data_IF_172808048267
#
_entry.id   IF_172808048267
#
_cell.length_a   1.000
_cell.length_b   1.000
_cell.length_c   1.000
_cell.angle_alpha   90.00
_cell.angle_beta   90.00
_cell.angle_gamma   90.00
#
_symmetry.space_group_name_H-M   'P 1'
#
loop_
_entity.id
_entity.type
_entity.pdbx_description
1 polymer ?
#
# COMPACT_ATOMS: atom_id res chain seq x y z
N UNK A 1 6.38 -1.25 -19.85
CA UNK A 1 6.10 -1.99 -18.26
C UNK A 1 7.86 -2.69 -18.26
N UNK A 2 8.35 -2.43 -17.14
CA UNK A 2 8.99 -3.57 -17.09
C UNK A 2 8.73 -4.82 -16.57
N UNK A 3 8.85 -6.53 -16.71
CA UNK A 3 8.00 -7.29 -16.05
C UNK A 3 8.54 -7.51 -14.56
N UNK A 4 9.44 -7.24 -13.97
CA UNK A 4 10.14 -7.05 -12.15
C UNK A 4 8.85 -6.25 -11.69
N UNK A 5 8.60 -5.14 -12.14
CA UNK A 5 7.97 -3.82 -12.10
C UNK A 5 6.24 -4.52 -11.75
N UNK A 6 5.97 -5.10 -12.73
CA UNK A 6 4.37 -5.20 -12.47
C UNK A 6 4.50 -7.13 -11.46
N UNK A 7 5.30 -7.69 -11.66
CA UNK A 7 5.25 -8.69 -10.40
C UNK A 7 5.48 -7.87 -8.97
N UNK A 8 5.95 -6.50 -8.84
CA UNK A 8 6.10 -6.03 -7.31
C UNK A 8 4.89 -5.28 -7.17
N UNK A 9 4.38 -4.95 -8.23
CA UNK A 9 2.71 -4.03 -8.06
C UNK A 9 1.95 -4.15 -7.80
N UNK A 10 1.17 -5.86 -7.98
CA UNK A 10 0.45 -6.93 -8.59
C UNK A 10 0.62 -7.71 -7.32
N UNK A 11 -0.92 -8.07 -6.94
CA UNK A 11 -0.67 -9.41 -5.83
C UNK A 11 -0.69 -10.45 -6.78
N UNK A 12 -0.81 -10.74 -7.66
CA UNK A 12 -0.45 -11.83 -8.39
C UNK A 12 -1.35 -11.44 -10.29
N UNK A 13 -0.67 -12.38 -11.07
CA UNK A 13 -0.95 -12.46 -12.75
C UNK A 13 -2.38 -14.00 -12.76
N UNK A 14 -3.12 -13.57 -13.37
CA UNK A 14 -3.92 -14.87 -13.40
C UNK A 14 -3.67 -15.36 -15.18
N UNK A 15 -3.55 -16.52 -15.34
CA UNK A 15 -3.42 -16.71 -17.00
C UNK A 15 -4.81 -16.77 -17.66
N UNK A 16 -5.36 -16.65 -16.83
CA UNK A 16 -7.45 -16.94 -17.48
C UNK A 16 -7.29 -15.31 -17.85
N UNK A 17 -7.04 -14.19 -17.42
CA UNK A 17 -7.27 -12.62 -17.74
C UNK A 17 -6.25 -11.97 -18.40
N UNK A 18 -4.85 -12.60 -18.20
CA UNK A 18 -3.92 -11.96 -18.90
C UNK A 18 -3.14 -13.09 -19.46
N UNK A 19 -3.01 -14.08 -20.38
CA UNK A 19 -2.60 -15.05 -20.73
C UNK A 19 -0.86 -14.35 -21.31
N UNK A 20 -0.83 -13.50 -22.12
CA UNK A 20 0.66 -12.80 -22.64
C UNK A 20 1.28 -12.43 -21.49
N UNK A 21 0.63 -11.67 -20.53
CA UNK A 21 1.49 -11.04 -19.57
C UNK A 21 2.06 -12.53 -18.77
N UNK A 22 1.20 -13.49 -18.02
CA UNK A 22 1.62 -14.69 -17.90
C UNK A 22 2.76 -15.38 -18.11
N UNK A 23 3.02 -15.80 -19.63
CA UNK A 23 3.88 -16.18 -20.25
C UNK A 23 5.41 -15.17 -20.12
N UNK A 24 4.97 -14.14 -20.45
CA UNK A 24 6.37 -13.16 -20.39
C UNK A 24 6.98 -12.85 -18.67
N UNK A 25 5.82 -12.82 -18.06
CA UNK A 25 6.42 -13.06 -16.55
C UNK A 25 7.10 -13.83 -16.28
N UNK A 26 6.24 -15.05 -16.18
CA UNK A 26 7.38 -16.57 -16.19
C UNK A 26 8.88 -17.21 -16.85
N UNK A 27 9.21 -16.05 -18.27
CA UNK A 27 10.20 -16.36 -18.58
C UNK A 27 11.16 -15.42 -17.82
N UNK A 28 10.54 -13.82 -17.33
CA UNK A 28 11.24 -12.72 -16.21
C UNK A 28 11.82 -13.41 -14.93
N UNK A 29 10.97 -14.67 -14.95
CA UNK A 29 11.10 -14.78 -13.24
C UNK A 29 11.93 -16.01 -13.25
N UNK A 30 12.73 -16.62 -14.05
CA UNK A 30 13.85 -17.02 -13.92
C UNK A 30 15.18 -16.47 -14.47
N UNK A 31 15.23 -15.23 -15.37
CA UNK A 31 16.29 -13.83 -15.26
C UNK A 31 16.42 -13.55 -14.10
N UNK A 32 15.43 -12.78 -13.18
CA UNK A 32 15.43 -12.48 -11.58
C UNK A 32 15.27 -12.99 -10.96
N UNK A 33 15.63 -14.33 -10.63
CA UNK A 33 15.45 -15.16 -9.64
C UNK A 33 16.51 -14.82 -8.75
N UNK A 34 18.04 -14.90 -8.80
CA UNK A 34 19.17 -14.46 -7.61
C UNK A 34 18.31 -13.03 -6.65
N UNK A 35 17.73 -11.92 -7.72
CA UNK A 35 17.32 -10.44 -7.51
C UNK A 35 16.31 -10.77 -6.01
N UNK A 36 15.49 -11.65 -6.76
CA UNK A 36 14.13 -11.88 -5.52
C UNK A 36 14.43 -12.45 -4.67
N UNK A 37 15.58 -14.13 -4.47
CA UNK A 37 15.81 -14.37 -3.70
C UNK A 37 16.74 -13.73 -2.78
N UNK A 38 18.07 -13.59 -3.30
CA UNK A 38 18.76 -13.13 -2.22
C UNK A 38 19.03 -11.81 -2.14
N UNK A 39 18.32 -11.02 -2.69
CA UNK A 39 18.48 -9.43 -2.22
C UNK A 39 16.95 -8.77 -1.58
N UNK A 40 15.73 -9.66 -2.30
CA UNK A 40 14.58 -9.44 -1.27
C UNK A 40 13.88 -10.44 -0.89
N UNK A 41 14.55 -11.52 -1.11
CA UNK A 41 14.21 -12.61 0.41
C UNK A 41 12.40 -12.99 -0.53
N UNK A 42 12.40 -12.96 -1.81
CA UNK A 42 10.55 -13.09 -1.85
C UNK A 42 10.74 -14.56 -2.69
N UNK A 43 9.95 -15.37 -2.47
CA UNK A 43 9.41 -16.12 -3.26
C UNK A 43 8.47 -16.27 -4.37
N UNK A 44 9.16 -16.64 -5.28
CA UNK A 44 7.91 -17.00 -6.75
C UNK A 44 6.93 -18.33 -6.28
N UNK A 45 5.73 -18.37 -6.70
CA UNK A 45 4.56 -18.74 -7.14
C UNK A 45 4.03 -19.28 -8.32
N UNK A 46 5.04 -19.90 -8.78
CA UNK A 46 4.46 -20.47 -10.60
C UNK A 46 3.60 -21.73 -11.00
N UNK A 47 2.52 -21.59 -10.94
CA UNK A 47 1.80 -22.10 -11.22
C UNK A 47 0.76 -22.51 -13.01
N UNK A 48 0.18 -23.53 -13.12
CA UNK A 48 -0.58 -23.40 -13.95
C UNK A 48 -1.50 -22.21 -14.55
N UNK A 49 -1.56 -21.79 -13.58
CA UNK A 49 -2.96 -20.86 -13.66
C UNK A 49 -2.38 -19.71 -12.89
N UNK A 50 -1.54 -19.09 -12.55
CA UNK A 50 -0.75 -17.78 -11.74
C UNK A 50 0.60 -18.11 -11.33
N UNK A 51 0.48 -16.61 -11.91
CA UNK A 51 2.61 -16.50 -10.95
C UNK A 51 1.71 -15.57 -9.75
N UNK A 52 2.70 -15.49 -9.12
CA UNK A 52 2.40 -15.03 -7.04
C UNK A 52 3.98 -14.57 -6.82
N UNK A 53 4.21 -13.82 -6.22
CA UNK A 53 5.75 -13.11 -5.73
C UNK A 53 5.27 -12.53 -4.19
N UNK A 54 5.76 -13.99 -3.79
CA UNK A 54 5.24 -13.58 -1.84
C UNK A 54 5.95 -12.80 -1.10
N UNK A 55 5.39 -11.15 -1.75
CA UNK A 55 5.96 -10.15 -0.62
C UNK A 55 5.98 -9.88 0.22
N UNK A 56 6.23 -9.70 1.22
CA UNK A 56 6.61 -9.39 2.76
C UNK A 56 7.43 -8.07 2.78
N UNK A 57 6.67 -6.83 3.74
CA UNK A 57 7.60 -5.92 3.87
C UNK A 57 8.80 -5.84 4.53
N UNK A 58 9.49 -4.63 4.97
CA UNK A 58 10.82 -4.73 5.41
C UNK A 58 9.86 -4.19 7.36
N UNK A 59 9.28 -3.55 7.10
CA UNK A 59 8.51 -3.05 7.90
C UNK A 59 6.74 -3.05 7.94
N UNK A 60 6.03 -3.45 8.53
CA UNK A 60 4.42 -3.67 8.78
C UNK A 60 4.23 -1.83 9.09
N UNK A 61 3.61 -1.15 7.99
CA UNK A 61 3.25 -0.07 7.92
C UNK A 61 1.16 -0.56 8.02
N UNK A 62 0.67 0.42 8.54
CA UNK A 62 -0.96 0.94 8.20
C UNK A 62 -1.62 0.53 6.80
N UNK A 63 -1.08 1.18 5.64
CA UNK A 63 -1.56 1.21 4.80
C UNK A 63 -1.74 0.14 3.88
N UNK A 64 -0.56 -1.01 4.02
CA UNK A 64 -0.55 -2.52 3.48
C UNK A 64 -1.45 -2.70 3.77
N UNK A 65 -2.36 -3.16 4.75
CA UNK A 65 -3.79 -3.63 4.66
C UNK A 65 -4.94 -3.62 3.17
N UNK A 66 -5.99 -4.48 3.37
CA UNK A 66 -7.25 -4.32 2.20
C UNK A 66 -7.64 -2.81 2.20
N UNK A 67 -7.23 -1.70 1.47
CA UNK A 67 -7.53 -0.39 1.24
C UNK A 67 -9.45 -0.29 1.12
N UNK A 68 -9.81 -1.03 0.16
CA UNK A 68 -11.04 -1.58 0.76
C UNK A 68 -11.65 -1.34 1.90
N UNK A 69 -11.52 -2.14 3.14
CA UNK A 69 -11.92 -2.50 4.14
C UNK A 69 -11.51 -1.13 4.89
N UNK A 70 -12.93 -1.30 5.57
CA UNK A 70 -13.00 -0.46 6.58
C UNK A 70 -13.55 -1.07 7.87
N UNK A 71 -14.26 -2.14 7.67
CA UNK A 71 -14.43 -3.06 9.08
C UNK A 71 -13.23 -4.29 9.32
N UNK A 72 -13.45 -4.74 10.95
CA UNK A 72 -12.99 -5.71 10.92
C UNK A 72 -13.63 -6.95 10.20
N UNK A 73 -15.38 -7.22 10.65
CA UNK A 73 -16.02 -7.69 10.18
C UNK A 73 -15.97 -8.01 8.67
N UNK A 74 -15.17 -7.39 7.90
CA UNK A 74 -15.39 -7.34 6.26
C UNK A 74 -14.08 -8.45 6.09
N UNK A 75 -12.90 -8.63 7.16
CA UNK A 75 -11.90 -9.67 7.20
C UNK A 75 -12.25 -10.97 7.57
N UNK A 76 -13.39 -10.87 8.55
CA UNK A 76 -14.05 -12.09 9.26
C UNK A 76 -14.67 -12.45 7.94
N UNK A 77 -15.44 -11.90 7.47
CA UNK A 77 -15.68 -12.50 6.12
C UNK A 77 -14.93 -12.85 4.78
N UNK A 78 -13.83 -12.24 5.15
CA UNK A 78 -13.16 -12.71 3.90
C UNK A 78 -12.28 -14.18 4.46
N UNK A 79 -12.12 -14.17 5.60
CA UNK A 79 -11.18 -15.20 6.13
C UNK A 79 -12.54 -16.76 6.00
N UNK A 80 -13.60 -16.55 6.14
CA UNK A 80 -15.06 -17.14 5.95
C UNK A 80 -14.99 -17.86 4.51
N UNK A 81 -14.82 -16.77 3.53
CA UNK A 81 -15.17 -17.40 2.14
C UNK A 81 -13.74 -18.46 1.33
N UNK A 82 -12.56 -17.48 1.88
CA UNK A 82 -11.11 -18.26 1.98
C UNK A 82 -11.76 -19.82 2.76
N UNK A 83 -11.84 -19.94 3.51
CA UNK A 83 -11.94 -21.40 4.29
C UNK A 83 -13.27 -22.30 3.50
N UNK A 84 -14.42 -21.36 3.19
CA UNK A 84 -15.50 -22.21 2.30
C UNK A 84 -15.22 -23.21 0.76
N UNK A 85 -14.13 -21.46 -0.20
CA UNK A 85 -13.05 -22.33 -1.16
C UNK A 85 -12.04 -23.11 -1.04
N UNK A 86 -11.55 -23.87 0.09
CA UNK A 86 -10.41 -24.34 0.34
C UNK A 86 -11.24 -26.22 0.08
N UNK A 87 -12.43 -25.93 0.69
CA UNK A 87 -13.08 -27.37 0.97
C UNK A 87 -13.65 -27.59 -1.40
N UNK A 88 -13.75 -27.45 -1.84
CA UNK A 88 -13.86 -26.67 -3.26
C UNK A 88 -12.95 -26.53 -4.23
N UNK A 89 -13.51 -27.66 -5.21
CA UNK A 89 -12.46 -28.05 -6.41
C UNK A 89 -12.59 -26.54 -7.12
N UNK A 90 -11.42 -25.93 -8.07
CA UNK A 90 -11.06 -25.17 -9.06
C UNK A 90 -11.71 -25.63 -10.36
N UNK A 91 -12.92 -24.18 -10.75
CA UNK A 91 -13.83 -24.32 -11.56
C UNK A 91 -15.11 -24.76 -11.18
N UNK A 92 -15.38 -25.36 -9.70
CA UNK A 92 -16.78 -25.44 -9.07
C UNK A 92 -17.50 -24.41 -9.01
N UNK A 93 -18.42 -23.98 -9.45
CA UNK A 93 -19.66 -23.36 -8.88
C UNK A 93 -20.63 -23.46 -7.86
N UNK A 94 -20.58 -22.23 -7.20
CA UNK A 94 -21.79 -22.25 -6.12
C UNK A 94 -22.42 -20.66 -6.02
N UNK A 95 -23.62 -20.85 -5.63
CA UNK A 95 -25.08 -20.07 -5.25
C UNK A 95 -24.86 -19.29 -4.17
N UNK A 96 -24.95 -18.07 -4.06
CA UNK A 96 -24.48 -16.89 -2.67
C UNK A 96 -25.35 -17.78 -1.39
N UNK A 97 -26.31 -18.00 -1.48
CA UNK A 97 -27.19 -18.59 -0.33
C UNK A 97 -25.95 -19.92 0.26
N UNK A 98 -25.47 -20.68 -0.59
CA UNK A 98 -24.85 -21.65 0.23
C UNK A 98 -23.54 -20.98 1.34
N UNK A 99 -22.79 -19.63 0.29
CA UNK A 99 -22.13 -19.46 1.52
C UNK A 99 -22.57 -18.77 2.58
N UNK A 100 -23.88 -18.38 2.25
CA UNK A 100 -24.15 -17.40 3.29
C UNK A 100 -24.41 -18.31 4.31
N UNK A 101 -24.95 -19.43 4.52
CA UNK A 101 -25.63 -20.64 5.28
C UNK A 101 -24.32 -21.17 5.94
N UNK A 102 -23.25 -21.27 5.26
CA UNK A 102 -22.05 -21.67 5.76
C UNK A 102 -21.58 -20.60 6.31
N UNK A 103 -21.47 -19.11 6.25
CA UNK A 103 -20.93 -17.92 7.04
C UNK A 103 -21.78 -18.28 8.51
N UNK A 104 -23.36 -18.10 8.56
CA UNK A 104 -24.19 -18.16 9.66
C UNK A 104 -24.01 -19.23 10.09
N UNK A 105 -23.16 -20.44 9.73
CA UNK A 105 -23.35 -21.46 10.73
C UNK A 105 -21.90 -21.95 11.46
N UNK A 106 -20.92 -21.41 10.90
CA UNK A 106 -19.48 -21.03 11.79
C UNK A 106 -19.10 -19.74 12.61
N UNK A 107 -19.99 -18.59 12.40
CA UNK A 107 -19.37 -17.30 12.98
C UNK A 107 -20.69 -17.96 14.86
N UNK A 108 -19.88 -18.24 15.66
CA UNK A 108 -20.79 -18.61 17.32
C UNK A 108 -20.84 -17.36 17.64
N UNK A 109 -20.27 -16.29 17.80
CA UNK A 109 -20.22 -15.08 18.95
C UNK A 109 -21.30 -14.06 18.23
N UNK A 110 -21.30 -13.79 17.25
CA UNK A 110 -22.43 -13.04 16.49
C UNK A 110 -23.77 -13.54 16.20
N UNK A 111 -24.41 -14.10 15.84
CA UNK A 111 -25.32 -14.46 15.17
C UNK A 111 -25.74 -13.63 13.85
N UNK A 112 -25.16 -13.84 12.65
CA UNK A 112 -25.16 -13.11 11.75
C UNK A 112 -26.66 -13.26 11.28
N UNK A 113 -27.47 -11.89 11.06
CA UNK A 113 -28.54 -11.69 10.38
C UNK A 113 -28.73 -11.10 9.21
N UNK A 114 -29.24 -11.76 8.33
CA UNK A 114 -29.17 -11.71 6.65
C UNK A 114 -30.14 -10.76 6.64
N UNK A 115 -30.72 -10.83 7.12
CA UNK A 115 -31.96 -8.99 7.22
C UNK A 115 -31.46 -8.20 7.15
N UNK A 116 -30.68 -7.87 8.33
CA UNK A 116 -29.85 -6.30 8.44
C UNK A 116 -29.22 -6.26 7.16
N UNK A 117 -29.67 -5.24 6.47
CA UNK A 117 -28.64 -4.36 5.91
C UNK A 117 -27.39 -4.32 5.92
N UNK A 118 -26.78 -3.79 6.88
CA UNK A 118 -25.19 -3.91 7.13
C UNK A 118 -24.70 -5.01 6.77
N UNK A 119 -24.81 -6.15 7.49
CA UNK A 119 -24.19 -7.44 7.03
C UNK A 119 -24.21 -8.20 5.43
N UNK A 120 -25.43 -7.31 5.18
CA UNK A 120 -25.61 -7.86 3.31
C UNK A 120 -24.33 -6.97 2.51
N UNK A 121 -24.20 -5.42 3.35
CA UNK A 121 -23.70 -4.45 2.71
C UNK A 121 -22.02 -4.73 2.69
N UNK A 122 -21.48 -5.36 4.13
CA UNK A 122 -20.30 -5.79 4.21
C UNK A 122 -19.88 -7.21 2.87
N UNK A 123 -20.56 -8.00 3.71
CA UNK A 123 -20.72 -9.30 2.48
C UNK A 123 -20.23 -8.89 1.29
N UNK A 124 -21.50 -8.42 0.46
CA UNK A 124 -21.11 -7.67 -0.99
C UNK A 124 -20.08 -7.11 -1.02
N UNK A 125 -19.58 -6.25 -0.26
CA UNK A 125 -17.91 -5.20 -0.47
C UNK A 125 -17.27 -6.45 -0.23
N UNK A 126 -16.80 -7.52 0.25
CA UNK A 126 -16.43 -8.67 0.29
C UNK A 126 -16.50 -9.62 -0.77
N UNK A 127 -17.42 -9.81 -1.38
CA UNK A 127 -17.35 -10.42 -2.55
C UNK A 127 -17.02 -10.33 -4.07
N UNK A 128 -17.26 -8.46 -3.93
CA UNK A 128 -16.91 -7.88 -4.89
C UNK A 128 -15.35 -7.44 -5.10
N UNK A 129 -14.64 -7.49 -3.87
CA UNK A 129 -13.16 -7.66 -3.45
C UNK A 129 -12.52 -9.31 -3.76
N UNK A 130 -13.16 -9.79 -3.90
CA UNK A 130 -13.16 -11.46 -4.31
C UNK A 130 -12.96 -11.63 -5.87
N UNK A 131 -14.31 -11.02 -6.18
CA UNK A 131 -14.29 -10.95 -7.88
C UNK A 131 -12.99 -9.81 -8.80
N UNK A 132 -12.90 -9.02 -7.80
CA UNK A 132 -12.29 -7.79 -8.42
C UNK A 132 -10.30 -8.50 -8.37
N UNK A 133 -10.16 -8.98 -7.40
CA UNK A 133 -8.90 -9.68 -7.44
C UNK A 133 -8.52 -10.91 -7.85
N UNK A 134 -9.65 -11.47 -8.47
CA UNK A 134 -9.81 -13.18 -8.96
C UNK A 134 -10.10 -14.24 -8.26
N UNK A 135 -10.30 -14.47 -7.16
CA UNK A 135 -10.44 -15.43 -6.52
C UNK A 135 -11.66 -16.15 -6.96
N UNK A 136 -12.76 -14.97 -7.22
CA UNK A 136 -13.84 -15.74 -7.94
C UNK A 136 -14.44 -15.17 -8.91
N UNK A 137 -15.18 -15.54 -9.76
CA UNK A 137 -15.62 -15.41 -11.14
C UNK A 137 -17.53 -15.07 -10.94
N UNK A 138 -18.21 -14.27 -11.36
CA UNK A 138 -19.81 -14.27 -11.72
C UNK A 138 -20.07 -15.03 -13.10
N UNK A 139 -20.28 -16.24 -12.74
CA UNK A 139 -21.36 -16.71 -14.14
C UNK A 139 -22.52 -15.96 -14.12
N UNK A 140 -23.41 -15.80 -13.04
CA UNK A 140 -24.74 -15.26 -13.53
C UNK A 140 -25.23 -14.24 -12.28
N UNK A 141 -26.02 -13.31 -12.16
CA UNK A 141 -26.96 -12.56 -11.49
C UNK A 141 -25.58 -11.29 -11.11
N UNK A 142 -26.37 -10.47 -9.93
CA UNK A 142 -26.08 -9.29 -9.11
C UNK A 142 -25.94 -9.53 -7.72
N UNK A 143 -24.39 -9.08 -7.47
CA UNK A 143 -24.65 -8.95 -5.77
C UNK A 143 -24.98 -7.53 -5.79
N UNK A 144 -25.95 -7.14 -6.69
CA UNK A 144 -26.52 -5.36 -6.37
C UNK A 144 -27.86 -5.66 -6.09
N UNK A 145 -28.35 -7.34 -6.19
CA UNK A 145 -29.98 -7.60 -5.75
C UNK A 145 -29.37 -8.68 -4.30
N UNK A 146 -28.77 -9.11 -3.77
CA UNK A 146 -28.32 -9.50 -2.74
C UNK A 146 -28.42 -8.19 -1.45
N UNK A 147 -27.63 -7.06 -2.05
CA UNK A 147 -27.53 -5.95 -1.29
C UNK A 147 -29.34 -5.41 -1.22
N UNK A 148 -30.06 -5.30 -2.15
CA UNK A 148 -31.20 -5.13 -1.92
C UNK A 148 -32.05 -5.85 -1.09
N UNK A 149 -32.42 -7.07 -1.31
CA UNK A 149 -33.11 -8.66 -0.90
C UNK A 149 -32.50 -9.32 -0.29
N UNK A 150 -32.53 -10.13 0.70
CA UNK A 150 -31.67 -11.26 1.17
C UNK A 150 -31.98 -12.89 0.70
N UNK A 151 -33.03 -12.85 -0.23
CA UNK A 151 -33.42 -13.84 -1.55
C UNK A 151 -32.62 -13.57 -3.01
N UNK A 152 -31.80 -12.36 -3.05
CA UNK A 152 -31.25 -12.45 -3.82
C UNK A 152 -29.87 -13.29 -4.26
N UNK A 153 -30.38 -14.10 -5.09
CA UNK A 153 -29.31 -15.24 -5.69
C UNK A 153 -28.37 -14.75 -6.72
N UNK A 154 -26.66 -15.22 -7.02
CA UNK A 154 -25.73 -15.01 -7.44
C UNK A 154 -25.03 -16.22 -7.84
N UNK A 155 -24.48 -16.79 -8.89
CA UNK A 155 -23.69 -17.79 -9.46
C UNK A 155 -22.25 -17.56 -9.04
N UNK A 156 -21.70 -18.19 -8.31
CA UNK A 156 -20.39 -17.51 -8.36
C UNK A 156 -19.44 -18.91 -9.22
N UNK A 157 -17.96 -18.46 -9.36
CA UNK A 157 -17.02 -19.87 -10.10
C UNK A 157 -15.83 -20.04 -9.01
N UNK A 158 -15.40 -20.69 -8.44
CA UNK A 158 -14.00 -21.18 -7.79
C UNK A 158 -12.89 -20.73 -8.52
N UNK A 159 -12.08 -19.48 -8.92
CA UNK A 159 -10.64 -19.85 -9.63
C UNK A 159 -9.44 -20.32 -9.14
N UNK A 160 -9.59 -21.24 -8.14
CA UNK A 160 -8.74 -22.15 -7.58
C UNK A 160 -7.98 -20.48 -6.69
N UNK A 161 -7.55 -19.76 -7.42
CA UNK A 161 -6.35 -18.49 -6.59
C UNK A 161 -7.05 -18.11 -4.93
N UNK A 162 -7.37 -18.84 -4.39
CA UNK A 162 -7.82 -18.77 -2.81
C UNK A 162 -6.97 -19.19 -2.09
N UNK A 163 -6.40 -20.26 -2.81
CA UNK A 163 -5.14 -21.16 -2.10
C UNK A 163 -3.95 -20.49 -1.52
N UNK A 164 -4.00 -19.12 -2.70
CA UNK A 164 -2.59 -18.89 -3.25
C UNK A 164 -2.63 -16.94 -2.29
N UNK A 165 -3.70 -17.04 -1.66
CA UNK A 165 -4.10 -15.60 -1.35
C UNK A 165 -3.73 -15.37 0.07
N UNK A 166 -3.22 -16.53 1.40
CA UNK A 166 -2.54 -16.51 2.50
C UNK A 166 -1.20 -16.92 2.21
N UNK A 167 -0.26 -16.31 2.95
CA UNK A 167 0.95 -16.69 3.29
C UNK A 167 0.17 -18.39 4.08
N UNK A 168 1.71 -19.41 3.90
CA UNK A 168 1.99 -20.74 4.49
C UNK A 168 2.54 -20.45 5.75
N UNK A 169 2.22 -20.15 7.36
CA UNK A 169 2.93 -19.66 8.38
C UNK A 169 3.22 -21.30 8.84
N UNK A 170 4.42 -21.34 9.29
CA UNK A 170 5.59 -22.48 9.96
C UNK A 170 4.62 -22.55 11.34
N UNK A 171 3.95 -21.49 12.25
CA UNK A 171 3.43 -22.13 13.96
C UNK A 171 2.13 -21.56 13.21
N UNK A 172 1.38 -21.75 14.50
CA UNK A 172 -0.40 -21.82 14.56
C UNK A 172 -0.65 -20.19 14.88
N UNK A 173 -1.05 -19.16 14.00
CA UNK A 173 -1.37 -18.48 14.10
C UNK A 173 -1.89 -17.93 15.62
N UNK A 174 -2.39 -18.77 16.59
CA UNK A 174 -2.31 -18.01 18.30
C UNK A 174 -1.45 -18.00 18.47
N UNK A 175 -0.14 -18.32 18.32
CA UNK A 175 0.80 -18.06 19.06
C UNK A 175 1.55 -16.52 18.62
N UNK A 176 0.75 -16.06 17.61
CA UNK A 176 1.22 -14.50 17.14
C UNK A 176 0.57 -13.79 18.20
N UNK A 177 1.60 -12.95 19.07
CA UNK A 177 0.67 -11.56 19.60
C UNK A 177 0.51 -9.89 19.10
N UNK A 178 1.44 -10.03 18.34
CA UNK A 178 1.50 -8.67 17.49
C UNK A 178 2.23 -8.91 15.87
N UNK A 179 2.04 -7.85 15.31
CA UNK A 179 2.71 -7.75 13.92
C UNK A 179 3.52 -7.72 13.37
N UNK A 180 4.76 -7.70 14.70
CA UNK A 180 6.06 -7.91 14.26
C UNK A 180 6.40 -9.28 14.60
N UNK A 181 5.57 -9.92 15.10
CA UNK A 181 5.51 -11.71 14.83
C UNK A 181 5.83 -11.97 14.03
N UNK A 182 4.54 -12.01 13.02
CA UNK A 182 4.47 -12.27 11.25
C UNK A 182 5.85 -11.73 10.81
N UNK A 183 6.10 -10.46 10.77
CA UNK A 183 7.44 -10.54 10.34
C UNK A 183 8.58 -11.38 10.64
N UNK A 184 9.17 -11.51 12.03
CA UNK A 184 10.11 -12.00 12.13
C UNK A 184 10.11 -13.55 11.81
N UNK A 185 8.76 -13.84 11.83
CA UNK A 185 8.47 -15.58 10.88
C UNK A 185 9.57 -15.69 10.00
N UNK A 186 9.67 -15.03 9.00
CA UNK A 186 10.24 -14.68 7.70
C UNK A 186 11.61 -15.18 8.06
N UNK A 187 12.21 -14.60 9.12
CA UNK A 187 14.21 -14.62 9.41
C UNK A 187 14.33 -15.86 9.92
N UNK A 188 13.29 -16.77 10.67
CA UNK A 188 13.58 -17.67 11.57
C UNK A 188 14.30 -19.29 10.77
N UNK A 189 15.47 -19.24 11.78
CA UNK A 189 16.90 -20.17 11.21
C UNK A 189 17.61 -19.21 10.73
N UNK A 190 17.22 -18.33 10.07
CA UNK A 190 18.60 -17.35 9.08
C UNK A 190 19.67 -16.42 10.72
N UNK A 191 18.72 -16.44 11.83
CA UNK A 191 19.39 -15.54 12.78
C UNK A 191 20.79 -15.58 12.64
N UNK A 192 21.53 -16.45 12.42
CA UNK A 192 23.09 -16.92 12.26
C UNK A 192 23.81 -15.78 11.16
N UNK A 193 22.91 -15.33 10.46
CA UNK A 193 23.41 -14.31 9.14
C UNK A 193 22.71 -13.25 9.17
N UNK A 194 23.12 -11.87 10.21
CA UNK A 194 22.64 -11.03 10.19
C UNK A 194 22.98 -9.70 9.00
N UNK A 195 23.94 -10.42 8.25
CA UNK A 195 23.89 -9.81 6.64
C UNK A 195 22.99 -10.02 5.73
N UNK A 196 22.61 -11.10 5.30
CA UNK A 196 21.35 -11.52 4.67
C UNK A 196 20.42 -10.48 4.85
N UNK A 197 19.98 -10.95 6.28
CA UNK A 197 18.84 -10.16 7.10
C UNK A 197 18.34 -8.59 6.54
N UNK A 198 19.48 -8.14 7.15
CA UNK A 198 19.91 -6.73 6.80
C UNK A 198 19.73 -6.25 5.38
N UNK A 199 20.59 -6.97 4.39
CA UNK A 199 20.41 -6.35 3.13
C UNK A 199 19.02 -6.83 2.71
N UNK A 200 18.22 -7.83 3.05
CA UNK A 200 16.99 -8.21 2.36
C UNK A 200 15.77 -6.59 2.44
N UNK A 201 15.96 -6.28 4.24
CA UNK A 201 15.37 -5.34 4.77
C UNK A 201 15.57 -4.13 4.23
N UNK A 202 16.60 -4.13 4.13
CA UNK A 202 17.18 -2.52 2.81
C UNK A 202 16.47 -2.72 1.72
N UNK A 203 17.03 -3.83 0.79
CA UNK A 203 16.16 -3.68 -0.63
C UNK A 203 14.86 -3.64 -0.86
N UNK A 204 13.84 -4.17 0.67
CA UNK A 204 12.44 -4.08 0.44
C UNK A 204 12.24 -2.76 1.36
N UNK A 205 13.12 -2.23 1.95
CA UNK A 205 12.41 -0.81 2.18
C UNK A 205 12.72 0.22 1.11
N UNK A 206 13.89 0.17 0.55
CA UNK A 206 13.85 1.03 -0.97
C UNK A 206 12.74 0.84 -1.75
N UNK A 207 12.39 -0.82 -2.11
CA UNK A 207 10.97 -1.08 -3.28
C UNK A 207 10.05 -0.46 -2.94
N UNK A 208 9.74 -0.96 -1.64
CA UNK A 208 8.31 -0.76 -1.12
C UNK A 208 7.82 0.47 0.05
N UNK A 209 8.56 1.13 0.16
CA UNK A 209 8.96 2.59 1.09
C UNK A 209 8.96 3.69 0.61
N UNK A 210 8.05 4.81 1.05
CA UNK A 210 9.20 5.95 0.20
C UNK A 210 10.13 6.36 0.19
N UNK A 211 10.78 5.65 1.74
CA UNK A 211 12.13 5.94 1.60
C UNK A 211 13.32 5.20 3.32
N UNK A 212 14.29 5.43 3.35
CA UNK A 212 14.59 4.75 4.27
C UNK A 212 15.36 6.19 5.73
N UNK A 213 14.54 6.14 6.45
CA UNK A 213 15.05 7.37 7.45
C UNK A 213 16.06 7.24 8.48
N UNK A 214 16.56 7.75 8.95
CA UNK A 214 17.88 7.54 9.96
C UNK A 214 17.02 7.48 11.61
N UNK A 215 17.04 6.65 11.77
CA UNK A 215 16.41 7.17 13.53
C UNK A 215 17.11 5.27 14.36
N UNK A 216 16.81 5.09 15.36
CA UNK A 216 17.19 4.03 16.03
C UNK A 216 17.11 2.91 15.91
N UNK A 217 15.47 2.20 15.26
CA UNK A 217 15.60 1.07 14.38
C UNK A 217 15.70 1.07 13.30
N UNK A 218 16.68 1.92 12.37
CA UNK A 218 16.99 1.76 11.09
C UNK A 218 18.59 2.00 11.17
N UNK A 219 19.04 2.65 12.15
CA UNK A 219 20.69 2.69 11.88
C UNK A 219 21.38 2.06 11.21
N UNK A 220 21.76 0.98 11.65
CA UNK A 220 22.28 -0.29 11.09
C UNK A 220 21.78 -0.48 9.37
N UNK A 221 20.26 -0.55 8.81
CA UNK A 221 20.18 -0.25 7.60
C UNK A 221 20.48 1.09 7.19
N UNK A 222 20.38 1.86 7.52
CA UNK A 222 21.02 3.22 6.99
C UNK A 222 22.32 3.44 6.72
N UNK A 223 23.54 2.69 7.78
CA UNK A 223 24.57 2.60 7.84
C UNK A 223 24.75 1.72 6.61
N UNK A 224 24.60 0.37 6.49
CA UNK A 224 24.56 -0.06 4.94
C UNK A 224 24.12 0.13 4.12
N UNK A 225 22.87 1.38 3.82
CA UNK A 225 23.11 2.03 2.47
C UNK A 225 24.06 2.79 2.15
N UNK A 226 24.17 3.67 3.07
CA UNK A 226 25.98 5.11 2.95
C UNK A 226 26.91 3.97 2.24
N UNK A 227 27.09 2.82 3.48
CA UNK A 227 28.46 2.20 3.03
C UNK A 227 28.23 1.46 1.49
N UNK A 228 27.39 0.83 0.94
CA UNK A 228 27.03 0.03 -0.38
C UNK A 228 26.29 0.62 -0.98
N UNK A 229 26.19 2.18 -1.00
CA UNK A 229 25.54 3.34 -2.24
C UNK A 229 25.51 2.50 -3.54
N UNK A 230 26.76 2.23 -4.38
CA UNK A 230 27.17 2.46 -5.34
C UNK A 230 26.88 0.58 -5.57
N UNK A 231 27.14 -0.04 -4.98
CA UNK A 231 26.56 -1.31 -5.04
C UNK A 231 24.77 -1.08 -5.48
N UNK A 232 24.49 -0.99 -4.27
CA UNK A 232 23.14 -1.15 -4.31
C UNK A 232 22.42 -0.08 -5.80
N UNK A 233 22.75 1.34 -6.20
CA UNK A 233 22.81 1.22 -7.33
C UNK A 233 22.56 0.75 -8.68
N UNK A 234 23.78 -0.12 -8.64
CA UNK A 234 24.22 -0.48 -10.37
C UNK A 234 23.05 -1.92 -9.85
N UNK A 235 22.95 -2.37 -9.01
CA UNK A 235 22.44 -3.76 -8.89
C UNK A 235 20.46 -3.69 -9.06
N UNK A 236 20.06 -2.43 -8.62
CA UNK A 236 19.08 -1.25 -9.04
C UNK A 236 18.59 -1.29 -10.20
N UNK A 237 19.85 -0.76 -10.91
CA UNK A 237 19.89 -0.49 -12.32
C UNK A 237 19.50 -1.76 -13.49
N UNK A 238 20.04 -2.63 -13.04
CA UNK A 238 19.88 -3.94 -13.79
C UNK A 238 18.23 -4.49 -13.86
N UNK A 239 17.23 -3.90 -13.11
CA UNK A 239 16.06 -4.32 -12.92
C UNK A 239 15.32 -3.07 -13.23
N UNK A 240 15.13 -1.91 -12.77
CA UNK A 240 14.68 -0.22 -12.53
C UNK A 240 15.09 0.52 -13.23
N UNK A 241 14.69 1.13 -14.05
CA UNK A 241 15.30 2.54 -14.09
C UNK A 241 15.09 3.63 -13.05
N UNK A 242 16.34 4.08 -12.22
CA UNK A 242 15.85 4.08 -11.28
C UNK A 242 17.76 4.93 -10.61
N UNK A 243 16.93 6.20 -9.61
CA UNK A 243 18.39 6.60 -9.03
C UNK A 243 18.35 6.68 -7.50
N UNK A 244 19.34 5.78 -6.55
CA UNK A 244 19.67 5.79 -5.43
C UNK A 244 20.29 7.09 -4.55
N UNK A 245 19.43 8.24 -4.12
CA UNK A 245 19.48 9.31 -3.50
C UNK A 245 19.84 9.30 -2.11
N UNK A 246 21.22 9.23 -1.78
CA UNK A 246 21.79 9.32 -0.06
C UNK A 246 21.96 10.55 0.70
N UNK A 247 21.17 10.84 1.51
CA UNK A 247 21.31 11.88 2.23
C UNK A 247 22.07 11.74 3.63
N UNK A 248 21.81 13.07 4.55
CA UNK A 248 22.64 12.73 5.39
C UNK A 248 21.35 12.03 6.38
N UNK A 249 20.76 11.86 6.79
CA UNK A 249 19.50 11.04 7.22
C UNK A 249 18.21 10.65 6.62
N UNK A 250 18.51 10.35 5.39
CA UNK A 250 17.48 9.59 4.76
C UNK A 250 18.05 8.80 3.45
N UNK A 251 17.48 8.36 2.76
CA UNK A 251 17.79 7.57 1.17
C UNK A 251 16.58 7.37 0.72
N UNK A 252 16.53 7.26 -0.51
CA UNK A 252 15.33 7.35 -1.82
C UNK A 252 15.48 6.84 -2.83
N UNK A 253 14.80 6.29 -3.43
CA UNK A 253 14.85 5.37 -4.26
C UNK A 253 13.69 6.18 -5.41
N UNK A 254 14.52 7.17 -6.27
CA UNK A 254 13.86 8.02 -7.20
C UNK A 254 13.92 7.14 -8.52
N UNK A 255 12.35 7.01 -9.03
CA UNK A 255 12.07 6.47 -10.05
C UNK A 255 11.99 7.03 -11.37
N UNK A 256 12.23 6.62 -12.82
CA UNK A 256 12.37 7.41 -13.93
C UNK A 256 11.05 7.28 -14.05
N UNK A 257 10.40 8.12 -15.30
CA UNK A 257 9.16 8.73 -15.54
C UNK A 257 8.70 7.83 -16.03
N UNK A 258 9.29 6.87 -17.11
CA UNK A 258 8.34 5.50 -17.16
C UNK A 258 8.08 3.93 -16.44
N UNK A 259 8.61 4.63 -15.33
CA UNK A 259 8.25 3.33 -14.43
C UNK A 259 6.98 3.11 -13.63
N UNK A 260 6.90 2.35 -12.81
CA UNK A 260 5.34 1.54 -12.80
C UNK A 260 5.57 0.93 -11.51
N UNK A 261 6.02 0.68 -10.61
CA UNK A 261 6.36 0.26 -9.38
C UNK A 261 4.99 0.55 -8.39
N UNK A 262 4.00 0.49 -8.99
CA UNK A 262 2.62 -0.02 -7.97
C UNK A 262 2.87 2.10 -7.62
N UNK A 263 2.09 2.02 -6.23
CA UNK A 263 1.68 3.50 -6.09
C UNK A 263 3.30 4.28 -5.81
N UNK A 264 3.31 5.26 -6.25
CA UNK A 264 4.82 5.72 -6.11
C UNK A 264 4.00 7.83 -5.93
N UNK A 265 4.80 8.42 -4.85
CA UNK A 265 4.56 9.68 -5.00
C UNK A 265 5.51 10.56 -5.96
N UNK A 266 4.50 11.60 -6.59
CA UNK A 266 3.77 11.62 -6.82
C UNK A 266 2.64 10.89 -6.84
N UNK A 267 1.25 10.34 -7.10
CA UNK A 267 0.05 10.07 -7.97
C UNK A 267 -0.52 10.84 -8.49
N UNK A 268 -0.94 10.16 -9.74
CA UNK A 268 -2.15 10.88 -10.63
C UNK A 268 -3.16 11.91 -10.03
N UNK A 269 -3.24 12.07 -8.94
CA UNK A 269 -4.49 12.77 -7.97
C UNK A 269 -4.50 13.72 -7.95
N UNK A 270 -5.55 14.61 -7.44
CA UNK A 270 -5.60 15.91 -6.73
C UNK A 270 -4.77 16.27 -5.47
N UNK A 271 -5.01 15.14 -4.42
CA UNK A 271 -4.58 15.58 -3.42
C UNK A 271 -3.31 15.54 -3.68
N UNK A 272 -2.61 14.45 -4.66
CA UNK A 272 -0.73 14.19 -4.44
C UNK A 272 -0.71 15.49 -5.16
N UNK A 273 -1.51 16.57 -5.85
CA UNK A 273 -1.09 17.67 -6.00
C UNK A 273 -1.07 18.50 -5.12
N UNK A 274 -1.75 18.81 -4.52
CA UNK A 274 -1.86 19.48 -3.11
C UNK A 274 -0.89 18.99 -1.99
N UNK A 275 -0.25 18.38 -2.32
CA UNK A 275 0.81 17.55 -1.05
C UNK A 275 1.75 18.42 -1.74
N UNK A 276 2.28 18.48 -3.25
CA UNK A 276 3.35 19.11 -3.81
C UNK A 276 3.42 20.37 -3.37
N UNK A 277 2.34 21.33 -4.00
CA UNK A 277 2.23 22.74 -3.51
C UNK A 277 2.51 22.80 -2.01
N UNK A 278 1.67 22.53 -1.06
CA UNK A 278 2.01 22.06 0.54
C UNK A 278 3.96 21.97 0.87
N UNK A 279 4.01 21.14 0.45
CA UNK A 279 5.66 20.91 0.48
C UNK A 279 6.42 22.27 0.00
N UNK A 280 5.74 22.63 -1.15
CA UNK A 280 6.85 24.09 -2.00
C UNK A 280 6.53 25.22 -0.67
N UNK A 281 5.33 25.16 -0.17
CA UNK A 281 4.93 26.61 0.92
C UNK A 281 5.95 26.01 2.23
N UNK A 282 5.89 25.02 2.80
CA UNK A 282 6.63 24.31 3.66
C UNK A 282 8.16 24.91 3.46
N UNK A 283 8.65 24.53 2.42
CA UNK A 283 9.82 25.04 1.95
C UNK A 283 10.36 26.46 2.17
N UNK A 284 8.86 27.17 1.58
CA UNK A 284 8.78 28.69 1.40
C UNK A 284 9.47 28.82 2.95
N UNK A 285 8.71 28.20 3.77
CA UNK A 285 8.66 28.63 5.30
C UNK A 285 10.14 28.77 5.76
N UNK A 286 10.60 27.16 6.32
CA UNK A 286 12.08 27.42 6.35
C UNK A 286 13.11 28.25 5.87
N UNK A 287 13.20 28.25 4.18
CA UNK A 287 13.49 29.62 3.52
C UNK A 287 13.74 31.23 4.27
N UNK A 288 12.32 31.35 4.64
CA UNK A 288 11.88 32.55 4.72
C UNK A 288 11.81 32.93 6.54
N UNK A 289 12.43 31.71 7.22
CA UNK A 289 13.53 31.54 8.78
C UNK A 289 11.92 31.35 9.71
N UNK A 290 10.95 31.35 9.57
CA UNK A 290 9.36 30.81 9.51
C UNK A 290 9.44 29.70 11.01
N UNK A 291 10.10 28.55 10.46
CA UNK A 291 10.41 27.24 10.49
C UNK A 291 11.57 26.84 10.76
N UNK A 292 12.37 26.74 12.31
CA UNK A 292 13.63 26.09 12.27
C UNK A 292 14.25 24.61 11.93
N UNK A 293 15.09 24.68 11.14
CA UNK A 293 15.40 22.78 10.57
C UNK A 293 16.75 23.07 11.93
N UNK A 294 16.46 22.14 12.67
CA UNK A 294 17.68 21.22 13.43
C UNK A 294 18.57 20.48 12.90
N UNK A 295 19.77 20.69 13.66
CA UNK A 295 21.32 19.73 13.17
C UNK A 295 20.71 18.44 12.84
N UNK A 296 19.53 17.77 13.39
CA UNK A 296 19.15 16.15 13.03
C UNK A 296 18.13 16.35 11.85
N UNK A 297 18.31 17.34 11.64
CA UNK A 297 16.94 17.28 10.05
C UNK A 297 15.59 16.85 10.35
N UNK A 298 15.09 16.34 11.66
CA UNK A 298 13.89 15.76 12.04
C UNK A 298 13.11 17.46 12.16
N UNK A 299 12.17 18.14 11.69
CA UNK A 299 11.18 18.91 11.74
C UNK A 299 10.18 18.82 12.60
N UNK A 300 10.13 19.26 13.87
CA UNK A 300 8.70 19.18 14.72
C UNK A 300 8.20 20.19 14.58
N UNK A 301 6.73 20.59 14.09
CA UNK A 301 5.85 21.54 13.66
C UNK A 301 4.38 21.18 15.32
N UNK A 302 3.81 22.45 15.11
CA UNK A 302 2.42 22.21 15.74
C UNK A 302 1.78 22.27 15.16
N UNK A 303 0.69 21.20 15.42
CA UNK A 303 -0.87 20.90 14.72
C UNK A 303 -1.37 22.65 14.13
N UNK A 304 -0.83 23.25 14.98
CA UNK A 304 -1.62 24.73 14.74
C UNK A 304 -0.93 25.44 13.44
N UNK A 305 0.68 25.38 13.14
CA UNK A 305 1.68 25.53 11.92
C UNK A 305 0.69 24.30 11.15
N UNK A 306 0.83 23.45 11.12
CA UNK A 306 0.16 22.16 10.01
C UNK A 306 -1.05 22.83 9.79
N UNK A 307 -1.87 23.25 9.97
CA UNK A 307 -3.27 24.22 9.63
C UNK A 307 -2.94 25.68 9.28
N UNK A 308 -2.29 26.00 9.93
CA UNK A 308 -1.99 27.32 9.55
C UNK A 308 -1.28 27.45 7.77
N UNK A 309 -0.36 26.49 7.94
CA UNK A 309 0.33 26.28 5.92
C UNK A 309 -0.54 25.92 5.07
N UNK A 310 -1.82 24.52 5.85
CA UNK A 310 -2.72 24.45 4.99
C UNK A 310 -3.71 24.91 4.32
N UNK A 311 -3.85 26.18 5.47
CA UNK A 311 -5.37 27.17 5.03
C UNK A 311 -4.45 27.79 4.29
N UNK A 312 -2.93 28.42 4.08
CA UNK A 312 -2.39 29.17 3.05
C UNK A 312 -2.04 28.68 1.79
N UNK A 313 -2.01 27.10 1.51
CA UNK A 313 -2.29 26.38 0.73
C UNK A 313 -3.66 26.80 0.15
N UNK A 314 -4.58 26.41 0.64
CA UNK A 314 -6.55 26.17 0.09
C UNK A 314 -6.24 27.41 -0.06
N UNK A 315 -5.86 29.07 0.55
CA UNK A 315 -6.21 30.17 -0.24
C UNK A 315 -5.10 30.44 -1.18
N UNK A 316 -3.79 30.44 -1.65
CA UNK A 316 -3.44 30.25 -2.87
C UNK A 316 -3.58 29.74 -4.08
N UNK A 317 -3.88 28.49 -3.75
CA UNK A 317 -3.91 27.72 -4.81
C UNK A 317 -5.30 26.89 -5.06
N UNK A 318 -5.92 27.12 -3.86
CA UNK A 318 -7.52 26.21 -3.94
C UNK A 318 -8.44 26.51 -5.03
N UNK A 319 -8.41 28.14 -5.69
CA UNK A 319 -9.02 28.07 -6.58
C UNK A 319 -8.67 27.15 -8.17
N UNK A 320 -7.52 26.73 -8.25
CA UNK A 320 -7.31 26.09 -9.15
C UNK A 320 -7.58 23.98 -9.00
N UNK A 321 -8.10 23.60 -7.77
CA UNK A 321 -8.51 22.81 -7.61
C UNK A 321 -10.02 22.34 -8.03
N UNK A 322 -9.96 20.46 -8.06
CA UNK A 322 -11.55 20.13 -8.48
C UNK A 322 -12.40 20.53 -6.81
N UNK A 323 -13.88 20.73 -7.52
CA UNK A 323 -14.85 21.50 -6.47
C UNK A 323 -14.96 21.01 -5.55
N UNK A 324 -14.34 19.33 -5.35
CA UNK A 324 -14.83 18.69 -3.73
C UNK A 324 -13.58 19.56 -2.69
N UNK A 325 -12.57 19.75 -3.14
CA UNK A 325 -11.20 19.90 -2.26
C UNK A 325 -11.23 21.80 -1.81
N UNK A 326 -12.37 22.36 -3.32
CA UNK A 326 -12.29 23.64 -3.00
C UNK A 326 -13.60 24.15 -2.54
N UNK A 327 -14.39 23.42 -2.03
CA UNK A 327 -15.91 23.07 -0.76
C UNK A 327 -15.53 22.88 -0.14
N UNK A 328 -14.50 21.85 0.07
CA UNK A 328 -14.82 21.32 1.34
C UNK A 328 -14.01 22.18 2.72
N UNK A 329 -14.62 21.78 3.82
CA UNK A 329 -14.97 22.43 4.75
C UNK A 329 -13.10 22.47 5.30
N UNK A 330 -12.24 23.44 6.35
CA UNK A 330 -11.01 23.42 6.71
C UNK A 330 -10.77 22.54 7.55
N UNK A 331 -11.38 21.48 8.81
CA UNK A 331 -11.05 20.69 9.30
C UNK A 331 -11.13 19.45 9.03
N UNK A 332 -11.83 19.09 7.55
CA UNK A 332 -12.05 17.97 7.10
C UNK A 332 -10.79 18.05 5.88
N UNK A 333 -10.54 19.56 4.85
CA UNK A 333 -9.10 19.26 4.09
C UNK A 333 -7.83 18.97 4.94
N UNK A 334 -7.60 19.74 6.24
CA UNK A 334 -7.05 18.99 6.84
C UNK A 334 -6.79 17.58 7.42
N UNK A 335 -7.27 16.79 7.52
CA UNK A 335 -7.71 16.11 8.28
C UNK A 335 -6.92 14.88 6.91
N UNK A 336 -7.71 15.22 5.64
CA UNK A 336 -7.76 14.56 4.70
C UNK A 336 -6.20 14.60 4.29
N UNK A 337 -5.33 15.69 3.99
CA UNK A 337 -4.16 16.19 3.64
C UNK A 337 -3.44 15.11 4.78
N UNK A 338 -3.70 15.56 5.66
CA UNK A 338 -3.03 14.81 7.55
C UNK A 338 -2.46 13.44 6.97
N UNK A 339 -4.31 12.62 6.82
CA UNK A 339 -4.40 10.72 6.44
C UNK A 339 -3.03 10.93 5.27
N UNK A 340 -3.35 11.89 4.19
CA UNK A 340 -2.51 11.17 2.87
C UNK A 340 -1.03 11.26 3.42
N UNK A 341 -0.61 12.67 3.89
CA UNK A 341 1.07 12.94 4.13
C UNK A 341 1.26 11.46 5.23
N UNK A 342 0.44 10.76 6.22
CA UNK A 342 0.80 9.71 7.04
C UNK A 342 1.25 8.57 6.16
N UNK A 343 0.37 8.26 5.46
CA UNK A 343 -0.29 7.18 4.56
C UNK A 343 1.74 7.00 3.96
N UNK A 344 1.52 8.47 3.10
CA UNK A 344 3.15 8.31 1.82
C UNK A 344 4.20 8.38 3.01
N UNK A 345 3.90 8.39 4.45
CA UNK A 345 5.43 8.41 5.45
C UNK A 345 5.75 9.75 4.92
N UNK A 346 5.51 11.01 5.12
CA UNK A 346 5.99 12.18 4.96
C UNK A 346 5.66 13.06 5.90
N UNK A 347 4.56 12.69 6.88
CA UNK A 347 4.48 13.09 8.15
C UNK A 347 4.08 12.31 9.46
N UNK A 348 4.70 12.17 10.62
CA UNK A 348 4.00 11.58 11.82
C UNK A 348 3.47 12.28 13.06
N UNK A 349 2.63 11.89 13.44
CA UNK A 349 1.79 12.39 14.44
C UNK A 349 2.32 12.14 16.02
N UNK A 350 2.91 13.07 16.88
CA UNK A 350 3.58 12.54 18.39
C UNK A 350 2.73 13.30 18.89
N UNK A 351 1.44 13.23 19.42
CA UNK A 351 0.47 13.72 20.78
C UNK A 351 0.26 14.86 19.85
N UNK A 352 0.21 15.94 20.38
CA UNK A 352 0.07 17.75 19.40
C UNK A 352 0.54 18.08 18.59
N UNK A 353 2.04 17.16 18.23
CA UNK A 353 2.98 17.92 17.19
C UNK A 353 3.08 17.04 15.69
N UNK A 354 3.42 17.41 14.86
CA UNK A 354 3.58 16.78 13.61
C UNK A 354 4.84 16.83 13.91
N UNK A 355 5.86 15.90 13.33
CA UNK A 355 6.86 15.57 13.02
C UNK A 355 6.47 15.45 11.36
N UNK A 356 7.96 16.14 11.00
CA UNK A 356 8.09 16.27 9.09
C UNK A 356 9.10 15.65 8.68
N UNK A 357 9.07 14.57 7.94
CA UNK A 357 10.14 13.87 7.11
C UNK A 357 10.54 14.47 6.32
N UNK A 358 12.08 13.95 6.16
CA UNK A 358 13.36 14.40 4.88
C UNK A 358 12.67 14.89 3.55
N UNK A 359 11.59 13.67 2.96
CA UNK A 359 10.92 13.96 2.04
C UNK A 359 10.30 15.01 1.77
N UNK A 360 9.62 15.62 2.45
CA UNK A 360 8.82 16.92 2.25
C UNK A 360 9.82 18.31 1.95
N UNK A 361 10.97 18.20 2.09
CA UNK A 361 11.78 18.94 1.73
C UNK A 361 12.38 18.69 0.35
N UNK A 362 12.30 17.62 -0.23
CA UNK A 362 12.68 16.93 -1.42
C UNK A 362 11.61 17.12 -2.71
N UNK A 363 10.50 17.14 -2.11
CA UNK A 363 9.85 17.35 -3.19
C UNK A 363 8.85 18.63 -3.29
N UNK A 364 8.64 19.13 -4.35
CA UNK A 364 8.44 20.41 -4.70
C UNK A 364 6.98 20.30 -5.89
N UNK A 365 5.82 20.93 -5.63
CA UNK A 365 4.94 21.55 -6.52
C UNK A 365 4.94 23.28 -7.11
N UNK A 366 4.72 23.59 -8.04
CA UNK A 366 4.30 25.04 -7.92
C UNK A 366 3.46 25.35 -9.29
N UNK A 367 2.47 26.01 -9.71
CA UNK A 367 1.72 26.43 -10.43
C UNK A 367 2.15 27.37 -11.54
N UNK A 368 2.36 27.20 -12.98
CA UNK A 368 2.80 28.10 -13.56
C UNK A 368 2.94 29.55 -13.40
N UNK A 369 3.53 30.42 -13.95
CA UNK A 369 3.69 31.60 -13.46
C UNK A 369 2.81 32.25 -13.89
N UNK A 370 1.49 32.20 -14.98
CA UNK A 370 0.55 32.80 -14.72
C UNK A 370 -0.98 32.20 -14.03
N UNK A 371 -0.43 31.58 -13.68
CA UNK A 371 -1.53 31.00 -12.58
C UNK A 371 -2.08 32.10 -11.84
N UNK A 372 -2.97 32.89 -11.88
CA UNK A 372 -4.04 33.64 -11.03
C UNK A 372 -4.64 33.44 -9.82
N UNK A 373 -3.62 33.45 -8.71
CA UNK A 373 -4.49 32.44 -7.55
C UNK A 373 -5.39 33.56 -7.22
N UNK A 374 -6.28 32.55 -6.02
CA UNK A 374 -7.29 33.81 -6.10
C UNK A 374 -6.94 35.03 -4.97
N UNK A 375 -6.86 36.16 -5.37
CA UNK A 375 -7.26 37.79 -5.08
C UNK A 375 -8.45 37.51 -4.61
N UNK A 376 -8.79 37.66 -3.69
CA UNK A 376 -10.11 37.96 -3.66
C UNK A 376 -10.42 39.46 -4.16
N UNK A 377 -11.64 39.18 -5.07
CA UNK A 377 -12.62 41.11 -5.01
C UNK A 377 -12.63 41.25 -3.87
N UNK A 378 -11.71 42.12 -3.63
CA UNK A 378 -12.34 43.20 -2.41
C UNK A 378 -14.11 43.55 -2.52
#
# INVERSE_FOLDING_TARGET
>A
MKPLEVLLSKRWILKNRDKELYYQLKDEIGKSRDFLTEKLGYQAIVTPNLIKLEKIPAYAQNWMGIQEFSDHLEYIFLCMILMFLEERDSGEQFVLSMLTEYIQGNIKEDQIDWTIYSYRRHLVKVMKYCVKVGILEIDDGSEDNFMKSDEGEVLYQNTGASRYFMKNFSRDISDYQKQEDFLKEEWIGMNEDRGIIRRQRVYRSLLMSPGIYLNDDTEEDFAYVRHYRGMIQEELNRFFDCELQVHKTSAFLVMGEDSNLGKSFPEENTLSDIVLLWCGLFRQKINDGDIEVPIGEDIVISTQQFVAISEECKRRYGNGWIKTYREMTMGEFCNKLKEYMIIMEMIKEIYDQIMVYPIVGKVEGCYPKDFKGGEANE
#
